data_IF_374947037750
#
_entry.id   IF_374947037750
#
_cell.length_a   1.000
_cell.length_b   1.000
_cell.length_c   1.000
_cell.angle_alpha   90.00
_cell.angle_beta   90.00
_cell.angle_gamma   90.00
#
_symmetry.space_group_name_H-M   'P 1'
#
loop_
_entity.id
_entity.type
_entity.pdbx_description
1 polymer ?
#
# COMPACT_ATOMS: atom_id res chain seq x y z
N UNK A 1 21.24 -4.74 35.21
CA UNK A 1 20.13 -5.70 34.22
C UNK A 1 20.73 -6.71 33.52
N UNK A 2 20.48 -7.89 33.53
CA UNK A 2 20.98 -8.98 33.13
C UNK A 2 20.53 -8.93 31.52
N UNK A 3 20.81 -9.30 30.28
CA UNK A 3 20.59 -9.46 28.90
C UNK A 3 19.63 -10.50 29.21
N UNK A 4 18.39 -10.48 28.18
CA UNK A 4 18.02 -11.40 28.15
C UNK A 4 18.40 -12.38 26.94
N UNK A 5 18.21 -14.07 27.92
CA UNK A 5 19.31 -14.65 26.90
C UNK A 5 18.30 -15.23 25.72
N UNK A 6 18.41 -14.79 24.62
CA UNK A 6 17.31 -15.00 23.61
C UNK A 6 18.42 -16.07 22.87
N UNK A 7 17.27 -17.25 22.57
CA UNK A 7 18.10 -18.67 21.99
C UNK A 7 18.57 -18.31 20.79
N UNK A 8 19.27 -19.33 20.10
CA UNK A 8 20.33 -18.79 19.16
C UNK A 8 19.62 -19.66 18.12
N UNK A 9 19.21 -19.06 16.78
CA UNK A 9 19.16 -19.69 15.27
C UNK A 9 20.31 -19.33 14.42
N UNK A 10 20.38 -20.55 13.69
CA UNK A 10 21.59 -20.32 12.30
C UNK A 10 21.98 -20.63 11.24
N UNK A 11 22.58 -19.79 10.28
CA UNK A 11 22.37 -20.32 9.13
C UNK A 11 22.56 -21.40 8.53
N UNK A 12 22.16 -22.03 7.35
CA UNK A 12 22.66 -23.28 7.02
C UNK A 12 24.54 -22.64 6.43
N UNK A 13 25.60 -23.28 5.95
CA UNK A 13 27.13 -23.07 5.32
C UNK A 13 26.11 -22.52 3.76
N UNK A 14 25.86 -22.46 3.35
CA UNK A 14 25.30 -22.17 1.63
C UNK A 14 24.64 -20.80 2.03
N UNK A 15 24.12 -20.98 2.55
CA UNK A 15 23.27 -19.39 2.86
C UNK A 15 24.01 -18.18 2.78
N UNK A 16 23.15 -16.83 2.18
CA UNK A 16 23.92 -15.41 2.24
C UNK A 16 24.16 -14.60 2.83
N UNK A 17 25.07 -15.46 4.02
CA UNK A 17 25.03 -14.31 5.05
C UNK A 17 25.52 -13.14 5.22
N UNK A 18 26.27 -12.68 3.69
CA UNK A 18 26.33 -11.53 3.19
C UNK A 18 25.20 -10.55 2.91
N UNK A 19 24.32 -11.48 1.79
CA UNK A 19 23.31 -10.33 1.71
C UNK A 19 22.53 -9.72 2.93
N UNK A 20 22.10 -10.23 3.99
CA UNK A 20 22.05 -10.15 5.24
C UNK A 20 22.73 -9.10 5.90
N UNK A 21 23.70 -9.08 6.18
CA UNK A 21 24.59 -8.25 6.47
C UNK A 21 24.53 -6.58 5.62
N UNK A 22 24.30 -6.67 4.29
CA UNK A 22 24.05 -5.49 3.38
C UNK A 22 22.52 -5.05 3.64
N UNK A 23 21.88 -5.35 4.25
CA UNK A 23 20.75 -5.21 4.62
C UNK A 23 19.41 -5.96 4.15
N UNK A 24 19.39 -7.24 3.23
CA UNK A 24 18.48 -8.01 3.27
C UNK A 24 17.55 -8.22 4.27
N UNK A 25 16.35 -8.43 4.77
CA UNK A 25 15.45 -7.97 6.42
C UNK A 25 14.98 -9.70 6.15
N UNK A 26 15.53 -10.51 5.40
CA UNK A 26 14.45 -12.27 5.35
C UNK A 26 15.78 -13.36 6.04
N UNK A 27 15.12 -14.06 6.34
CA UNK A 27 16.01 -15.53 6.49
C UNK A 27 14.70 -16.36 5.37
N UNK A 28 14.96 -16.90 4.93
CA UNK A 28 14.17 -18.30 3.96
C UNK A 28 14.13 -19.33 4.85
N UNK A 29 12.73 -20.24 5.11
CA UNK A 29 13.00 -21.09 5.66
C UNK A 29 14.36 -22.70 5.53
N UNK A 30 14.53 -22.36 4.00
CA UNK A 30 15.37 -23.22 3.20
C UNK A 30 17.02 -22.84 3.30
N UNK A 31 17.62 -21.56 4.03
CA UNK A 31 18.15 -21.19 4.69
C UNK A 31 18.83 -21.13 5.92
N UNK A 32 17.82 -21.44 6.93
CA UNK A 32 18.06 -21.50 8.21
C UNK A 32 17.72 -23.39 8.61
N UNK A 33 19.19 -23.41 9.76
CA UNK A 33 19.28 -24.88 10.01
C UNK A 33 17.78 -25.34 10.87
N UNK A 34 16.83 -26.14 10.63
CA UNK A 34 15.89 -26.53 11.60
C UNK A 34 15.91 -27.59 11.95
N UNK A 35 16.73 -27.75 13.16
CA UNK A 35 16.87 -28.74 14.55
C UNK A 35 15.95 -28.86 15.25
N UNK A 36 15.50 -29.82 16.54
CA UNK A 36 14.28 -29.93 16.97
C UNK A 36 14.36 -28.91 18.17
N UNK A 37 14.80 -27.73 18.66
CA UNK A 37 15.01 -26.73 19.22
C UNK A 37 13.84 -25.33 18.13
N UNK A 38 15.11 -25.23 17.65
CA UNK A 38 14.51 -23.93 16.63
C UNK A 38 13.04 -24.65 15.98
N UNK A 39 12.84 -25.62 15.45
CA UNK A 39 11.59 -26.17 15.32
C UNK A 39 10.10 -26.06 16.67
N UNK A 40 11.11 -25.79 17.63
CA UNK A 40 9.91 -25.86 18.82
C UNK A 40 9.73 -24.08 19.34
N UNK A 41 10.58 -23.38 19.02
CA UNK A 41 10.06 -22.49 19.03
C UNK A 41 8.57 -21.66 18.45
N UNK A 42 8.04 -21.14 18.98
CA UNK A 42 7.29 -20.11 18.93
C UNK A 42 6.71 -19.40 17.96
N UNK A 43 5.63 -19.17 16.91
CA UNK A 43 5.33 -18.15 16.06
C UNK A 43 5.40 -16.88 16.62
N UNK A 44 6.79 -15.71 16.34
CA UNK A 44 7.17 -14.64 16.67
C UNK A 44 7.79 -14.54 17.77
N UNK A 45 8.76 -15.40 18.57
CA UNK A 45 9.74 -15.97 19.25
C UNK A 45 11.01 -14.86 18.77
N UNK A 46 11.73 -14.05 19.74
CA UNK A 46 12.54 -13.88 19.02
C UNK A 46 13.60 -14.92 19.69
N UNK A 47 15.10 -14.95 18.92
CA UNK A 47 16.25 -15.36 18.87
C UNK A 47 17.71 -14.36 18.23
N UNK A 48 18.97 -15.06 18.65
CA UNK A 48 19.77 -14.50 17.95
C UNK A 48 20.29 -15.02 16.77
N UNK A 49 20.58 -14.15 15.38
CA UNK A 49 20.99 -15.44 14.52
C UNK A 49 22.64 -15.49 14.20
N UNK A 50 22.81 -16.35 13.87
CA UNK A 50 23.98 -16.45 13.98
C UNK A 50 24.57 -17.43 11.96
N UNK A 51 25.50 -16.73 11.58
CA UNK A 51 25.87 -17.50 10.23
C UNK A 51 26.28 -18.58 10.65
N UNK A 52 27.20 -19.46 9.62
CA UNK A 52 27.61 -20.36 9.56
C UNK A 52 28.92 -20.91 10.48
N UNK A 53 29.55 -19.25 10.79
CA UNK A 53 30.89 -19.53 11.77
C UNK A 53 30.44 -19.20 13.00
N UNK A 54 29.50 -19.55 12.95
CA UNK A 54 28.84 -18.97 14.59
C UNK A 54 28.80 -17.32 15.09
N UNK A 55 29.15 -16.69 14.06
CA UNK A 55 29.07 -14.85 14.41
C UNK A 55 27.90 -14.37 14.59
N UNK A 56 27.59 -13.91 15.09
CA UNK A 56 26.26 -12.93 15.72
C UNK A 56 25.95 -11.96 14.94
N UNK A 57 24.75 -11.94 14.18
CA UNK A 57 24.13 -11.11 12.61
C UNK A 57 22.97 -10.13 13.48
N UNK A 58 22.68 -10.59 14.66
CA UNK A 58 21.26 -9.62 15.01
C UNK A 58 20.34 -9.98 15.64
N UNK A 59 19.35 -9.32 15.77
CA UNK A 59 18.29 -9.70 16.81
C UNK A 59 16.89 -10.33 15.94
N UNK A 60 16.73 -11.07 15.45
CA UNK A 60 15.09 -11.85 14.60
C UNK A 60 14.16 -12.28 15.06
N UNK A 61 13.21 -12.53 14.26
CA UNK A 61 12.07 -12.92 14.90
C UNK A 61 12.03 -14.46 14.51
N UNK A 62 11.33 -15.14 15.12
CA UNK A 62 11.32 -16.62 13.93
C UNK A 62 9.72 -16.73 14.23
N UNK A 63 9.81 -17.91 12.82
CA UNK A 63 7.94 -18.01 12.99
C UNK A 63 8.60 -19.74 12.07
N UNK A 64 8.43 -20.67 12.52
CA UNK A 64 8.54 -22.18 11.81
C UNK A 64 7.86 -22.24 11.08
N UNK A 65 6.53 -22.00 11.31
CA UNK A 65 5.39 -22.36 9.95
C UNK A 65 5.79 -21.30 8.59
N UNK A 66 6.46 -20.41 8.53
CA UNK A 66 6.41 -19.36 7.48
C UNK A 66 7.84 -19.91 6.83
N UNK A 67 7.34 -19.50 5.30
CA UNK A 67 8.42 -19.50 3.91
C UNK A 67 9.35 -18.22 4.83
N UNK A 68 9.25 -17.50 4.99
CA UNK A 68 10.16 -16.46 5.51
C UNK A 68 10.20 -16.57 7.32
N UNK A 69 11.49 -17.42 7.35
CA UNK A 69 11.34 -18.23 8.69
C UNK A 69 11.81 -17.28 9.32
N UNK A 70 13.28 -16.11 9.17
CA UNK A 70 13.10 -15.06 10.01
C UNK A 70 13.43 -14.12 9.43
N UNK A 71 12.99 -13.06 10.35
CA UNK A 71 12.69 -11.46 9.81
C UNK A 71 13.96 -10.70 11.09
N UNK A 72 14.46 -9.69 9.98
CA UNK A 72 15.83 -9.24 11.33
C UNK A 72 14.87 -7.53 11.82
N UNK A 73 14.99 -8.16 12.78
CA UNK A 73 14.62 -6.55 13.70
C UNK A 73 15.56 -5.75 14.00
N UNK A 74 16.58 -6.05 14.70
CA UNK A 74 17.86 -5.32 15.21
C UNK A 74 19.20 -5.65 15.07
N UNK A 75 20.13 -5.23 14.35
CA UNK A 75 21.56 -5.72 13.86
C UNK A 75 22.76 -5.85 15.63
N UNK A 76 21.61 -5.11 16.47
CA UNK A 76 22.34 -5.47 17.83
C UNK A 76 21.91 -6.67 18.59
N UNK A 77 21.94 -8.07 18.57
CA UNK A 77 21.65 -8.90 19.43
C UNK A 77 21.59 -8.88 20.67
N UNK A 78 21.62 -7.62 21.29
CA UNK A 78 21.48 -7.77 22.82
C UNK A 78 20.11 -6.77 22.59
N UNK A 79 19.56 -6.42 21.99
CA UNK A 79 18.50 -5.32 21.94
C UNK A 79 17.33 -5.82 22.56
N UNK A 80 16.52 -4.93 23.03
CA UNK A 80 15.09 -5.36 23.53
C UNK A 80 13.87 -4.40 22.77
N UNK A 81 12.95 -5.83 22.21
CA UNK A 81 12.19 -5.31 21.92
C UNK A 81 10.85 -4.64 22.57
N UNK A 82 10.94 -3.37 23.01
CA UNK A 82 9.84 -2.42 24.20
C UNK A 82 9.89 -1.83 23.89
N UNK A 83 8.82 -0.55 24.26
CA UNK A 83 8.67 0.68 23.61
C UNK A 83 9.62 1.88 23.40
N UNK A 84 10.93 1.90 23.79
CA UNK A 84 12.03 2.39 23.96
C UNK A 84 12.17 2.44 22.58
N UNK A 85 12.22 1.20 21.97
CA UNK A 85 13.33 0.49 20.81
C UNK A 85 11.74 0.69 19.71
N UNK A 86 10.71 0.65 20.05
CA UNK A 86 9.52 1.08 19.01
C UNK A 86 9.48 2.46 19.08
N UNK A 87 9.78 3.21 19.71
CA UNK A 87 10.01 4.67 19.93
C UNK A 87 11.08 5.23 18.97
N UNK A 88 12.19 4.46 19.46
CA UNK A 88 13.01 5.28 18.27
C UNK A 88 13.25 5.04 16.87
N UNK A 89 12.66 3.75 16.25
CA UNK A 89 11.70 3.89 15.13
C UNK A 89 10.91 4.84 14.46
N UNK A 90 9.89 4.58 15.55
CA UNK A 90 8.81 6.00 15.23
C UNK A 90 8.92 7.22 14.66
N UNK A 91 10.21 7.87 15.73
CA UNK A 91 10.62 8.82 15.68
C UNK A 91 11.58 9.12 14.21
N UNK A 92 12.05 8.45 13.97
CA UNK A 92 12.83 8.14 12.66
C UNK A 92 11.68 8.16 11.34
N UNK A 93 10.65 7.34 12.13
CA UNK A 93 10.07 7.39 10.64
C UNK A 93 9.09 8.84 10.56
N UNK A 94 8.45 9.11 11.37
CA UNK A 94 7.75 10.54 12.25
C UNK A 94 8.73 11.78 11.21
N UNK A 95 10.24 11.64 11.15
CA UNK A 95 11.30 12.62 10.88
C UNK A 95 11.08 12.93 8.89
N UNK A 96 10.84 11.15 8.74
CA UNK A 96 10.78 11.32 7.08
C UNK A 96 9.71 11.81 6.69
N UNK A 97 8.81 11.51 7.14
CA UNK A 97 7.70 12.05 6.51
C UNK A 97 7.16 13.68 6.72
N UNK A 98 8.04 14.38 8.02
CA UNK A 98 7.68 15.38 8.10
C UNK A 98 8.36 15.92 7.26
N UNK A 99 9.68 15.09 6.88
CA UNK A 99 10.57 15.99 5.78
C UNK A 99 10.18 16.29 4.54
N UNK A 100 8.76 15.30 4.24
CA UNK A 100 8.78 14.79 2.28
C UNK A 100 7.06 15.34 2.84
N UNK A 101 6.24 16.17 3.90
CA UNK A 101 5.06 16.43 3.57
C UNK A 101 4.58 17.95 4.37
N UNK A 102 6.13 18.28 5.27
CA UNK A 102 5.68 19.20 6.28
C UNK A 102 4.99 19.02 7.48
N UNK A 103 3.89 19.72 7.90
CA UNK A 103 2.96 19.42 8.59
C UNK A 103 1.72 18.56 8.69
N UNK A 104 1.99 17.62 6.97
CA UNK A 104 0.31 17.66 6.83
C UNK A 104 0.45 15.43 7.62
N UNK A 105 -0.15 16.02 8.77
CA UNK A 105 -0.38 14.61 9.42
C UNK A 105 -0.94 12.94 8.70
N UNK A 106 -1.15 13.19 7.65
CA UNK A 106 -2.18 12.21 6.74
C UNK A 106 -1.19 11.16 5.72
N UNK A 107 -0.83 10.11 6.00
CA UNK A 107 0.74 9.33 5.18
C UNK A 107 0.71 8.09 5.54
N UNK A 108 1.49 7.32 5.52
CA UNK A 108 1.90 5.99 5.75
C UNK A 108 3.56 6.70 6.37
N UNK A 109 2.69 5.97 7.92
CA UNK A 109 3.93 6.63 8.87
C UNK A 109 4.78 5.39 8.92
N UNK A 110 4.65 3.96 8.97
CA UNK A 110 5.31 2.68 8.49
C UNK A 110 5.09 2.19 7.35
N UNK A 111 6.04 1.02 7.25
CA UNK A 111 6.11 0.47 5.35
C UNK A 111 6.45 -0.73 5.98
N UNK A 112 6.20 -1.06 6.92
CA UNK A 112 6.85 -2.67 7.60
C UNK A 112 8.05 -3.14 7.33
N UNK A 113 9.29 -3.78 6.86
CA UNK A 113 10.64 -3.69 6.48
C UNK A 113 11.62 -2.57 6.27
N UNK A 114 10.84 -1.68 5.13
CA UNK A 114 11.80 -0.62 4.51
C UNK A 114 12.02 0.69 6.23
N UNK A 115 10.85 0.63 6.97
CA UNK A 115 10.82 0.99 8.33
C UNK A 115 11.67 1.14 9.48
N UNK A 116 12.15 -0.29 9.50
CA UNK A 116 12.64 -1.30 10.43
C UNK A 116 11.83 -2.00 11.35
N UNK A 117 10.79 -2.10 10.75
CA UNK A 117 9.81 -3.29 11.53
C UNK A 117 8.76 -4.09 10.87
N UNK A 118 9.68 -5.14 10.54
CA UNK A 118 9.49 -6.20 9.73
C UNK A 118 7.55 -6.39 9.75
N UNK A 119 6.67 -6.29 8.56
CA UNK A 119 5.65 -6.59 9.01
C UNK A 119 4.54 -5.94 9.37
N UNK A 120 5.01 -4.59 10.15
CA UNK A 120 4.39 -4.02 10.85
C UNK A 120 3.52 -2.68 9.87
N UNK A 121 2.69 -2.54 9.38
CA UNK A 121 2.26 -0.69 8.90
C UNK A 121 1.21 0.02 9.62
N UNK A 122 2.09 1.05 8.94
CA UNK A 122 0.99 1.84 10.47
C UNK A 122 0.68 3.32 9.04
N UNK A 123 -0.81 3.80 8.85
CA UNK A 123 -1.34 4.37 8.40
C UNK A 123 -1.81 5.54 9.07
N UNK A 124 -1.00 6.88 9.24
CA UNK A 124 -1.72 8.26 10.11
C UNK A 124 -2.60 8.91 9.24
N UNK A 125 -4.03 9.01 10.24
CA UNK A 125 -4.85 9.85 9.57
C UNK A 125 -4.86 11.03 10.99
N UNK A 126 -4.34 11.75 10.89
CA UNK A 126 -4.35 13.22 11.46
C UNK A 126 -3.75 12.56 13.14
N UNK A 127 -4.46 12.28 14.52
CA UNK A 127 -4.28 12.07 15.31
C UNK A 127 -4.84 10.41 15.32
N UNK A 128 -5.32 9.64 14.31
CA UNK A 128 -5.55 8.60 13.98
C UNK A 128 -4.90 7.33 13.55
N UNK A 129 -4.32 6.39 14.40
CA UNK A 129 -3.09 5.38 13.86
C UNK A 129 -4.10 4.00 13.57
N UNK A 130 -3.83 3.61 12.39
CA UNK A 130 -4.17 2.55 12.04
C UNK A 130 -2.88 1.79 11.73
N UNK A 131 -2.91 0.41 12.37
CA UNK A 131 -1.87 -0.41 12.63
C UNK A 131 -1.85 -1.69 11.92
N UNK A 132 -1.46 -2.33 11.15
CA UNK A 132 -1.67 -3.72 11.11
C UNK A 132 -0.58 -4.17 11.30
N UNK A 133 -0.72 -4.92 12.41
CA UNK A 133 0.34 -6.08 13.01
C UNK A 133 0.19 -7.17 12.10
N UNK A 134 0.75 -7.56 10.94
CA UNK A 134 0.54 -8.69 9.79
C UNK A 134 1.87 -9.79 10.59
N UNK A 135 2.58 -9.50 11.41
CA UNK A 135 3.51 -10.95 11.88
C UNK A 135 2.99 -10.71 13.09
N UNK A 136 3.71 -12.16 13.47
CA UNK A 136 3.46 -12.61 14.72
C UNK A 136 4.19 -11.99 16.07
N UNK A 137 5.73 -11.94 15.98
CA UNK A 137 5.87 -11.09 16.98
C UNK A 137 5.32 -9.51 17.47
N UNK A 138 4.94 -9.04 16.06
CA UNK A 138 4.30 -7.64 15.86
C UNK A 138 3.20 -7.36 17.03
N UNK A 139 2.19 -8.85 16.40
CA UNK A 139 0.86 -8.59 17.40
C UNK A 139 1.41 -8.88 18.87
N UNK A 140 2.28 -10.27 19.24
CA UNK A 140 2.49 -9.98 20.71
C UNK A 140 3.25 -9.07 21.20
N UNK A 141 4.18 -7.80 20.84
CA UNK A 141 4.31 -6.74 21.42
C UNK A 141 3.63 -5.36 21.02
N UNK A 142 2.43 -5.71 20.76
CA UNK A 142 1.77 -4.84 19.61
C UNK A 142 1.28 -3.90 21.61
N UNK A 143 1.19 -4.02 22.37
CA UNK A 143 0.71 -3.27 23.49
C UNK A 143 2.26 -2.46 23.52
N UNK A 144 3.45 -2.71 23.55
CA UNK A 144 4.62 -1.94 23.77
C UNK A 144 4.94 -1.14 22.55
N UNK A 145 4.15 -1.16 21.10
CA UNK A 145 3.93 -0.11 20.70
C UNK A 145 2.70 0.72 20.42
N UNK A 146 2.08 0.35 21.11
CA UNK A 146 1.10 1.14 21.55
C UNK A 146 1.41 2.12 22.21
N UNK A 147 1.92 1.84 23.58
CA UNK A 147 2.54 3.00 24.39
C UNK A 147 3.29 3.68 23.41
N UNK A 148 4.32 3.24 23.11
CA UNK A 148 5.88 4.22 21.66
C UNK A 148 4.69 5.07 20.91
N UNK A 149 3.15 5.18 20.68
CA UNK A 149 2.37 6.13 19.78
C UNK A 149 1.59 6.96 21.08
N UNK A 150 1.52 6.40 22.23
CA UNK A 150 0.66 7.39 23.04
C UNK A 150 1.51 8.23 23.64
N UNK A 151 2.96 7.45 23.53
CA UNK A 151 4.21 8.50 24.14
C UNK A 151 4.74 9.76 22.68
N UNK A 152 4.42 9.71 22.00
CA UNK A 152 4.51 10.23 20.42
C UNK A 152 3.84 11.74 20.12
N UNK A 153 2.51 11.01 20.16
CA UNK A 153 1.42 11.65 19.92
C UNK A 153 0.62 12.04 21.09
N UNK A 154 -0.06 13.34 21.41
CA UNK A 154 -0.48 13.60 22.40
C UNK A 154 -2.28 12.72 21.82
N UNK A 155 -3.13 12.14 22.95
CA UNK A 155 -4.34 11.55 22.65
C UNK A 155 -4.55 11.22 21.41
N UNK A 156 -3.98 9.81 20.78
CA UNK A 156 -4.10 8.98 19.90
C UNK A 156 -5.05 8.24 19.89
N UNK A 157 -6.33 8.06 18.69
CA UNK A 157 -6.80 7.07 18.55
C UNK A 157 -6.13 6.14 17.86
N UNK A 158 -5.95 4.60 18.24
CA UNK A 158 -5.35 3.61 17.70
C UNK A 158 -5.90 2.70 17.57
N UNK A 159 -6.19 1.85 16.57
CA UNK A 159 -7.10 0.92 15.61
C UNK A 159 -6.25 -0.11 15.24
N UNK A 160 -6.61 -1.44 15.73
CA UNK A 160 -5.42 -2.31 15.49
C UNK A 160 -6.38 -3.02 14.04
N UNK A 161 -5.82 -2.88 12.72
CA UNK A 161 -6.63 -3.62 11.68
C UNK A 161 -5.84 -5.18 11.27
N UNK A 162 -5.74 -6.06 12.15
CA UNK A 162 -5.31 -7.41 11.55
C UNK A 162 -6.19 -7.73 10.48
N UNK A 163 -6.36 -7.29 9.95
CA UNK A 163 -7.35 -8.26 8.14
C UNK A 163 -6.66 -8.11 7.37
N UNK A 164 -6.47 -9.47 6.62
CA UNK A 164 -6.43 -9.75 5.59
C UNK A 164 -5.44 -11.00 5.31
N UNK A 165 -4.73 -11.34 4.60
CA UNK A 165 -4.38 -12.74 3.63
C UNK A 165 -2.81 -13.07 5.17
N UNK A 166 -1.83 -11.95 5.00
CA UNK A 166 -0.97 -11.96 5.24
C UNK A 166 -0.79 -12.45 7.12
N UNK A 167 -1.70 -12.14 7.79
CA UNK A 167 -1.74 -12.66 8.96
C UNK A 167 -2.34 -14.00 8.90
N UNK A 168 -2.97 -14.47 8.29
CA UNK A 168 -3.31 -16.25 7.67
C UNK A 168 -2.15 -17.01 7.70
N UNK A 169 -1.20 -16.24 7.03
CA UNK A 169 0.09 -17.09 6.62
C UNK A 169 1.05 -16.83 7.68
N UNK A 170 0.84 -15.98 8.97
CA UNK A 170 1.59 -16.35 10.45
C UNK A 170 0.99 -16.66 11.73
N UNK A 171 0.04 -17.44 11.02
CA UNK A 171 -0.41 -18.46 12.29
C UNK A 171 -1.57 -17.64 12.62
N UNK A 172 -2.23 -16.04 12.67
CA UNK A 172 -2.85 -15.23 13.24
C UNK A 172 -4.38 -14.83 12.68
N UNK A 173 -5.23 -15.07 13.94
CA UNK A 173 -6.40 -14.98 13.97
C UNK A 173 -6.57 -13.30 13.37
N UNK A 174 -7.83 -13.11 12.11
CA UNK A 174 -8.06 -11.85 12.12
C UNK A 174 -8.80 -10.86 12.86
N UNK A 175 -8.00 -9.62 13.13
CA UNK A 175 -9.43 -9.17 14.31
C UNK A 175 -8.91 -7.62 13.86
N UNK A 176 -10.04 -6.70 14.25
CA UNK A 176 -10.89 -5.25 14.20
C UNK A 176 -10.97 -4.79 15.27
N UNK A 177 -9.99 -3.89 16.16
CA UNK A 177 -10.69 -3.35 17.34
C UNK A 177 -9.70 -1.75 17.38
N UNK A 178 -10.85 -1.33 17.94
CA UNK A 178 -10.06 0.39 18.69
C UNK A 178 -9.30 0.01 19.92
N UNK A 179 -7.82 -0.01 19.74
CA UNK A 179 -7.37 -0.17 20.86
C UNK A 179 -7.07 1.00 21.84
N UNK A 180 -7.17 2.28 21.45
CA UNK A 180 -7.19 3.61 21.95
C UNK A 180 -7.72 4.23 21.92
N UNK A 181 -8.91 5.23 22.58
CA UNK A 181 -9.82 6.68 21.79
C UNK A 181 -11.24 6.16 21.30
N UNK A 182 -11.95 6.89 20.46
CA UNK A 182 -12.67 6.18 19.60
C UNK A 182 -12.94 6.74 18.38
N UNK A 183 -13.54 5.92 17.53
CA UNK A 183 -13.69 6.33 15.89
C UNK A 183 -15.08 6.59 16.02
N UNK A 184 -15.70 8.23 15.93
CA UNK A 184 -17.22 8.71 16.02
C UNK A 184 -17.36 7.94 14.28
N UNK A 185 -16.58 8.06 13.36
CA UNK A 185 -17.10 7.75 11.62
C UNK A 185 -16.36 8.03 10.81
N UNK A 186 -16.39 8.34 9.55
CA UNK A 186 -14.80 8.52 8.99
C UNK A 186 -14.21 9.25 9.08
N UNK A 187 -12.90 9.68 8.61
CA UNK A 187 -12.07 10.51 9.14
C UNK A 187 -11.58 11.11 8.24
N UNK A 188 -11.60 12.81 8.02
CA UNK A 188 -11.75 13.98 7.00
C UNK A 188 -10.16 13.81 6.86
N UNK A 189 -9.17 13.82 5.50
CA UNK A 189 -7.75 13.94 5.43
C UNK A 189 -8.27 14.88 3.90
N UNK A 190 -6.81 15.69 4.20
CA UNK A 190 -6.38 16.30 3.30
C UNK A 190 -5.13 16.36 2.44
N UNK A 191 -5.37 16.06 0.87
CA UNK A 191 -3.99 15.40 0.04
C UNK A 191 -4.60 16.32 -1.19
N UNK A 192 -2.93 16.56 -2.01
CA UNK A 192 -3.00 17.42 -3.11
C UNK A 192 -4.55 18.12 -3.47
N UNK A 193 -5.28 19.12 -2.40
CA UNK A 193 -5.36 20.14 -2.67
C UNK A 193 -7.22 19.73 -2.38
N UNK A 194 -7.28 18.41 -2.01
CA UNK A 194 -8.60 17.40 -1.85
C UNK A 194 -8.51 17.25 -0.35
N UNK A 195 -10.15 17.26 -0.36
CA UNK A 195 -11.01 16.11 1.24
C UNK A 195 -11.23 15.23 0.88
N UNK A 196 -10.22 14.01 1.38
CA UNK A 196 -10.76 12.92 1.26
C UNK A 196 -11.51 12.13 3.02
N UNK A 197 -12.50 11.20 2.81
CA UNK A 197 -12.88 10.27 3.77
C UNK A 197 -12.36 9.38 4.19
N UNK A 198 -11.54 8.73 4.96
CA UNK A 198 -11.14 7.60 4.89
C UNK A 198 -12.33 6.37 6.46
N UNK A 199 -12.98 5.79 5.81
CA UNK A 199 -13.58 4.90 6.94
C UNK A 199 -12.26 3.65 7.61
N UNK A 200 -12.19 3.77 8.96
CA UNK A 200 -10.75 3.22 9.31
C UNK A 200 -11.62 2.15 9.71
N UNK A 201 -12.48 1.29 9.96
CA UNK A 201 -13.16 0.51 10.80
C UNK A 201 -13.73 -0.50 9.57
N UNK A 202 -14.35 -0.11 8.36
CA UNK A 202 -15.29 -0.89 7.73
C UNK A 202 -14.78 -0.30 6.19
N UNK A 203 -13.76 0.16 6.42
CA UNK A 203 -13.09 0.76 4.55
C UNK A 203 -12.17 -0.75 4.39
N UNK A 204 -12.19 -0.40 2.69
CA UNK A 204 -11.10 -1.52 2.62
C UNK A 204 -9.48 -0.87 3.07
N UNK A 205 -8.56 -1.95 3.14
CA UNK A 205 -7.14 -2.00 3.98
C UNK A 205 -7.15 -0.88 4.98
N UNK A 206 -6.71 -0.19 4.99
CA UNK A 206 -6.55 1.26 6.37
C UNK A 206 -7.76 2.32 6.37
N UNK A 207 -8.33 2.27 5.23
CA UNK A 207 -9.64 3.17 4.72
C UNK A 207 -8.88 4.29 3.34
N UNK A 208 -8.02 4.24 3.05
CA UNK A 208 -6.95 5.53 2.09
C UNK A 208 -6.15 4.81 1.57
N UNK A 209 -5.67 5.19 0.08
CA UNK A 209 -4.50 4.75 -0.65
C UNK A 209 -3.24 5.92 -0.83
N UNK A 210 -2.80 5.83 0.30
CA UNK A 210 -1.84 7.39 0.45
C UNK A 210 -0.66 6.40 -0.77
N UNK A 211 -0.29 5.12 -0.72
CA UNK A 211 0.56 4.75 -2.26
C UNK A 211 0.42 6.21 -3.29
N UNK A 212 -0.83 5.98 -3.76
CA UNK A 212 -1.30 6.69 -5.03
C UNK A 212 -1.34 8.37 -5.06
N UNK A 213 -0.60 9.14 -3.85
CA UNK A 213 -0.57 10.19 -3.28
C UNK A 213 0.00 10.85 -4.90
N UNK A 214 1.23 10.63 -5.06
CA UNK A 214 1.80 11.19 -6.10
C UNK A 214 1.60 10.90 -7.51
N UNK A 215 0.57 9.91 -8.27
CA UNK A 215 0.24 9.57 -9.23
C UNK A 215 -1.54 10.09 -9.03
N UNK A 216 -2.19 11.04 -7.80
CA UNK A 216 -3.37 11.64 -7.78
C UNK A 216 -3.23 12.87 -8.72
N UNK A 217 -1.94 13.29 -7.95
CA UNK A 217 -1.33 14.41 -7.93
C UNK A 217 -0.75 14.96 -9.93
N UNK A 218 -0.31 13.94 -10.19
CA UNK A 218 0.21 13.86 -11.87
C UNK A 218 -1.20 14.10 -12.45
N UNK A 219 -2.36 13.10 -12.17
CA UNK A 219 -3.19 13.48 -13.26
C UNK A 219 -4.31 14.15 -12.44
N UNK A 220 -3.53 15.24 -11.42
CA UNK A 220 -4.83 16.41 -11.22
C UNK A 220 -4.06 17.48 -12.41
N UNK A 221 -2.62 17.33 -12.65
CA UNK A 221 -2.69 18.32 -13.34
C UNK A 221 -2.54 18.56 -15.24
N UNK A 222 -3.41 16.92 -15.61
CA UNK A 222 -3.99 17.07 -16.92
C UNK A 222 -5.11 17.23 -16.88
N UNK A 223 -6.29 17.38 -15.89
CA UNK A 223 -7.48 17.67 -15.42
C UNK A 223 -8.15 18.95 -15.64
N UNK A 224 -7.31 20.00 -15.51
CA UNK A 224 -7.92 21.46 -15.75
C UNK A 224 -8.66 21.70 -16.36
N UNK A 225 -9.73 22.12 -16.32
CA UNK A 225 -11.27 22.23 -17.15
C UNK A 225 -11.82 21.00 -18.05
N UNK A 226 -11.21 19.72 -17.42
CA UNK A 226 -11.17 18.41 -18.38
C UNK A 226 -12.78 17.94 -17.31
N UNK A 227 -13.32 17.27 -18.71
CA UNK A 227 -14.34 15.91 -17.53
C UNK A 227 -12.96 14.63 -17.80
N UNK A 228 -13.53 14.09 -16.81
CA UNK A 228 -12.49 13.00 -15.95
C UNK A 228 -13.91 11.67 -15.78
N UNK A 229 -12.87 10.84 -16.08
CA UNK A 229 -13.50 9.51 -15.35
C UNK A 229 -12.75 9.05 -14.94
N UNK A 230 -13.03 8.53 -13.37
CA UNK A 230 -12.68 7.67 -12.50
C UNK A 230 -13.07 6.40 -11.97
N UNK A 231 -12.23 5.20 -13.26
CA UNK A 231 -12.97 3.88 -12.93
C UNK A 231 -11.73 3.21 -11.79
N UNK A 232 -12.95 2.52 -10.75
CA UNK A 232 -12.28 1.81 -10.39
C UNK A 232 -11.77 3.00 -8.75
N UNK A 233 -12.90 3.89 -8.61
CA UNK A 233 -12.75 4.89 -8.30
C UNK A 233 -12.07 4.93 -6.18
N UNK A 234 -12.62 3.72 -5.99
CA UNK A 234 -12.94 3.91 -4.45
C UNK A 234 -13.29 5.09 -3.91
N UNK A 235 -13.10 5.57 -2.88
CA UNK A 235 -13.44 6.84 -2.16
C UNK A 235 -12.84 8.24 -3.29
N UNK A 236 -12.50 7.93 -4.56
CA UNK A 236 -12.68 9.22 -5.51
C UNK A 236 -11.11 9.64 -4.94
N UNK A 237 -10.40 8.58 -5.14
CA UNK A 237 -8.77 9.18 -5.25
C UNK A 237 -8.54 10.38 -6.29
N UNK A 238 -8.36 9.32 -7.36
CA UNK A 238 -8.14 10.74 -8.48
C UNK A 238 -8.85 11.27 -8.99
N UNK A 239 -10.38 11.74 -8.68
CA UNK A 239 -11.31 11.97 -9.15
C UNK A 239 -11.65 13.18 -8.25
N UNK A 240 -11.53 12.86 -6.87
CA UNK A 240 -11.20 14.26 -5.94
C UNK A 240 -10.26 15.17 -5.93
N UNK A 241 -8.90 14.75 -6.42
CA UNK A 241 -7.56 15.62 -6.91
C UNK A 241 -7.65 16.03 -8.14
N UNK A 242 -8.55 15.40 -9.05
CA UNK A 242 -8.78 16.29 -10.47
C UNK A 242 -9.96 17.34 -10.13
N UNK A 243 -11.05 17.17 -9.51
CA UNK A 243 -11.79 18.24 -9.12
C UNK A 243 -11.22 19.38 -8.37
N UNK A 244 -10.43 18.53 -7.05
CA UNK A 244 -9.50 19.88 -6.78
C UNK A 244 -8.90 21.40 -7.32
N UNK A 245 -8.26 20.60 -8.07
CA UNK A 245 -7.36 20.68 -9.22
C UNK A 245 -8.05 21.91 -10.77
N UNK A 246 -8.92 22.28 -10.92
CA UNK A 246 -9.90 22.47 -11.58
C UNK A 246 -10.95 22.09 -12.54
N UNK A 247 -11.05 20.45 -12.60
CA UNK A 247 -11.80 19.81 -13.79
C UNK A 247 -13.05 20.12 -13.48
N UNK A 248 -13.95 20.43 -14.77
CA UNK A 248 -14.87 21.09 -15.55
C UNK A 248 -15.92 19.64 -14.43
N UNK A 249 -15.80 18.68 -14.42
CA UNK A 249 -16.89 17.62 -14.07
C UNK A 249 -15.95 16.30 -13.78
N UNK A 250 -16.03 15.72 -13.05
CA UNK A 250 -15.17 13.82 -12.74
C UNK A 250 -16.98 13.23 -12.59
N UNK A 251 -16.26 11.97 -13.25
CA UNK A 251 -17.38 11.10 -13.29
C UNK A 251 -16.68 9.51 -12.77
N UNK A 252 -17.30 9.26 -11.08
CA UNK A 252 -16.47 8.08 -10.19
C UNK A 252 -17.27 7.13 -10.41
N UNK A 253 -16.94 5.51 -10.87
CA UNK A 253 -17.29 4.58 -11.13
C UNK A 253 -16.20 3.09 -9.99
N UNK A 254 -17.47 2.97 -9.41
CA UNK A 254 -16.87 1.74 -8.04
C UNK A 254 -18.10 0.89 -7.77
N UNK A 255 -18.05 -0.61 -7.63
CA UNK A 255 -19.28 -1.17 -7.43
C UNK A 255 -19.49 -1.41 -5.89
N UNK A 256 -18.93 -0.51 -4.68
CA UNK A 256 -18.72 0.30 -3.54
C UNK A 256 -19.67 0.94 -3.22
N UNK A 257 -20.86 1.08 -3.14
CA UNK A 257 -21.76 2.78 -2.79
C UNK A 257 -21.47 3.06 -1.59
N UNK A 258 -21.09 2.52 -0.47
CA UNK A 258 -20.03 3.59 0.79
C UNK A 258 -19.01 3.98 0.59
N UNK A 259 -18.11 3.28 -0.56
CA UNK A 259 -16.89 4.06 -1.18
C UNK A 259 -17.05 5.55 -2.28
N UNK A 260 -18.34 5.31 -2.84
CA UNK A 260 -18.96 6.39 -3.68
C UNK A 260 -20.01 6.98 -2.69
N UNK A 261 -20.44 6.98 -1.50
CA UNK A 261 -20.90 7.58 -0.84
C UNK A 261 -19.58 8.73 -0.38
N UNK A 262 -18.79 8.14 0.51
CA UNK A 262 -17.41 8.69 1.04
C UNK A 262 -16.57 9.43 -0.28
N UNK A 263 -16.84 9.42 -1.24
CA UNK A 263 -16.89 10.20 -2.79
C UNK A 263 -17.26 11.70 -2.99
N UNK A 264 -18.43 11.37 -2.56
CA UNK A 264 -19.54 12.38 -2.79
C UNK A 264 -19.08 13.42 -1.60
N UNK A 265 -18.88 12.92 -0.03
CA UNK A 265 -18.59 13.65 0.79
C UNK A 265 -17.54 14.41 0.48
N UNK A 266 -16.71 13.82 0.59
CA UNK A 266 -15.23 14.56 0.01
C UNK A 266 -15.47 16.11 -1.30
N UNK A 267 -16.30 15.50 -2.31
CA UNK A 267 -16.81 16.55 -3.26
C UNK A 267 -17.35 17.87 -2.53
N UNK A 268 -18.52 17.33 -1.65
CA UNK A 268 -19.22 18.25 -0.63
C UNK A 268 -18.41 18.88 0.35
N UNK A 269 -17.50 18.60 1.22
CA UNK A 269 -16.26 19.06 1.29
C UNK A 269 -15.89 20.48 1.29
N UNK A 270 -15.59 20.36 -0.17
CA UNK A 270 -14.59 21.43 -1.49
C UNK A 270 -15.44 22.69 -1.34
N UNK A 271 -17.08 22.08 -1.51
CA UNK A 271 -18.56 23.23 -2.00
C UNK A 271 -18.08 22.85 -3.64
N UNK A 272 -17.79 21.67 -4.18
CA UNK A 272 -17.94 21.06 -5.63
C UNK A 272 -18.60 19.60 -5.91
N UNK A 273 -19.63 19.97 -5.34
CA UNK A 273 -20.35 18.76 -5.59
C UNK A 273 -21.32 18.75 -6.79
N UNK A 274 -21.84 19.96 -7.20
CA UNK A 274 -22.43 20.34 -8.01
C UNK A 274 -21.70 19.32 -10.09
N UNK A 275 -20.14 19.64 -9.71
CA UNK A 275 -19.05 18.71 -11.03
C UNK A 275 -18.87 17.29 -10.52
N UNK A 276 -19.54 16.39 -9.45
CA UNK A 276 -19.09 15.60 -9.00
C UNK A 276 -20.39 14.39 -8.94
N UNK A 277 -20.44 13.17 -9.86
CA UNK A 277 -21.03 12.24 -10.01
C UNK A 277 -20.43 11.09 -9.96
N UNK A 278 -21.54 10.16 -9.59
CA UNK A 278 -21.17 8.94 -9.19
C UNK A 278 -21.92 7.87 -10.00
N UNK A 279 -21.06 6.59 -10.31
CA UNK A 279 -21.91 5.37 -11.42
C UNK A 279 -21.37 4.20 -10.21
N UNK A 280 -22.43 3.39 -9.46
CA UNK A 280 -22.52 2.47 -9.28
C UNK A 280 -22.44 1.25 -10.03
N UNK A 281 -21.85 0.24 -10.17
CA UNK A 281 -21.46 -0.78 -10.99
C UNK A 281 -19.67 -1.55 -11.12
N UNK A 282 -20.33 -2.74 -11.92
CA UNK A 282 -19.25 -3.43 -12.37
C UNK A 282 -18.44 -2.73 -13.02
N UNK A 283 -17.21 -2.55 -12.85
CA UNK A 283 -16.73 -1.22 -13.95
C UNK A 283 -16.51 -2.04 -15.72
N UNK A 284 -16.30 -2.78 -15.66
CA UNK A 284 -16.45 -3.44 -17.14
C UNK A 284 -17.73 -2.95 -18.05
N UNK A 285 -18.65 -3.60 -17.36
CA UNK A 285 -20.14 -3.42 -17.39
C UNK A 285 -20.34 -1.63 -17.88
N UNK A 286 -20.42 -0.75 -17.06
CA UNK A 286 -20.51 0.49 -16.95
C UNK A 286 -19.22 1.37 -18.08
N UNK A 287 -18.01 0.87 -18.20
CA UNK A 287 -17.63 1.41 -19.71
C UNK A 287 -18.35 0.99 -20.56
N UNK A 288 -18.43 -0.25 -20.40
CA UNK A 288 -19.39 -0.65 -21.58
C UNK A 288 -20.99 0.58 -22.45
N UNK A 289 -21.12 0.23 -21.29
CA UNK A 289 -23.05 1.29 -21.22
C UNK A 289 -22.53 3.15 -21.46
N UNK A 290 -21.39 3.03 -20.75
CA UNK A 290 -21.34 4.67 -21.23
C UNK A 290 -20.54 4.92 -22.27
N UNK A 291 -19.90 3.62 -23.33
CA UNK A 291 -19.22 3.53 -24.65
C UNK A 291 -20.71 3.66 -25.84
N UNK A 292 -21.70 2.66 -25.11
CA UNK A 292 -23.33 2.34 -25.81
C UNK A 292 -23.88 4.37 -25.86
N UNK A 293 -23.40 4.64 -24.89
CA UNK A 293 -23.87 5.59 -24.38
C UNK A 293 -23.19 6.79 -25.30
N UNK A 294 -22.05 6.58 -26.25
CA UNK A 294 -21.55 7.46 -26.88
C UNK A 294 -20.83 8.65 -26.16
N UNK A 295 -20.57 8.53 -24.25
CA UNK A 295 -19.99 9.59 -23.86
C UNK A 295 -18.25 8.86 -24.04
N UNK A 296 -17.59 10.54 -23.55
CA UNK A 296 -16.12 10.59 -23.72
C UNK A 296 -15.71 11.41 -22.79
N UNK A 297 -14.34 11.05 -22.36
CA UNK A 297 -13.60 12.23 -21.33
C UNK A 297 -12.28 12.59 -22.02
N UNK A 298 -12.05 13.41 -21.66
CA UNK A 298 -10.54 14.47 -21.55
C UNK A 298 -9.69 13.43 -20.91
N UNK A 299 -9.84 13.12 -19.85
CA UNK A 299 -8.66 12.28 -18.95
C UNK A 299 -9.61 10.96 -18.63
N UNK A 300 -8.93 9.69 -19.13
CA UNK A 300 -9.56 8.76 -18.18
C UNK A 300 -8.73 7.50 -17.10
N UNK A 301 -8.93 7.97 -16.01
CA UNK A 301 -8.17 6.40 -15.00
C UNK A 301 -8.95 5.25 -14.76
N UNK A 302 -7.98 4.06 -14.72
CA UNK A 302 -8.08 3.14 -14.39
C UNK A 302 -7.27 2.59 -13.29
N UNK A 303 -7.64 2.60 -12.68
CA UNK A 303 -6.72 1.87 -10.77
C UNK A 303 -7.44 0.43 -10.65
N UNK A 304 -7.67 -0.52 -11.25
CA UNK A 304 -8.14 -1.84 -10.85
C UNK A 304 -7.35 -2.76 -9.54
N UNK A 305 -8.26 -3.40 -8.42
CA UNK A 305 -7.75 -4.25 -8.28
C UNK A 305 -6.51 -5.12 -8.46
N UNK A 306 -5.58 -6.02 -7.69
CA UNK A 306 -4.39 -6.87 -8.23
C UNK A 306 -4.91 -8.09 -9.29
N UNK A 307 -5.22 -7.72 -10.44
CA UNK A 307 -5.50 -9.05 -11.31
C UNK A 307 -4.45 -9.95 -11.54
N UNK A 308 -2.93 -9.87 -10.98
CA UNK A 308 -1.58 -10.63 -10.91
C UNK A 308 -1.17 -10.78 -9.37
N UNK A 309 -2.13 -11.23 -8.49
CA UNK A 309 -1.40 -11.31 -6.99
C UNK A 309 -0.35 -12.27 -6.87
N UNK A 310 0.24 -13.31 -7.86
CA UNK A 310 1.10 -13.95 -8.01
C UNK A 310 1.52 -14.41 -9.27
N UNK A 311 2.87 -15.32 -8.98
CA UNK A 311 3.24 -15.84 -10.55
C UNK A 311 2.29 -16.43 -11.42
N UNK A 312 1.86 -17.77 -10.98
CA UNK A 312 0.93 -18.13 -11.75
C UNK A 312 -0.75 -17.40 -12.14
N UNK A 313 -0.90 -16.41 -11.46
CA UNK A 313 -1.76 -15.67 -11.94
C UNK A 313 -1.45 -14.59 -12.85
N UNK A 314 0.11 -13.99 -13.33
CA UNK A 314 0.60 -13.06 -14.12
C UNK A 314 -0.22 -13.33 -15.71
N UNK A 315 -0.26 -14.53 -16.47
CA UNK A 315 -0.59 -14.45 -18.02
C UNK A 315 -1.99 -13.79 -17.70
N UNK A 316 -2.91 -14.53 -16.94
CA UNK A 316 -4.21 -14.38 -16.77
C UNK A 316 -4.67 -12.37 -16.11
N UNK A 317 -4.06 -12.08 -14.97
CA UNK A 317 -4.30 -10.81 -14.79
C UNK A 317 -3.64 -10.02 -16.27
N UNK A 318 -2.06 -9.99 -16.88
CA UNK A 318 -2.07 -8.97 -17.87
C UNK A 318 -2.77 -9.25 -18.96
N UNK A 319 -3.87 -9.98 -18.88
CA UNK A 319 -4.90 -10.14 -20.13
C UNK A 319 -5.96 -9.27 -19.49
N UNK A 320 -6.64 -9.22 -18.21
CA UNK A 320 -7.25 -8.04 -17.99
C UNK A 320 -6.85 -6.64 -17.98
N UNK A 321 -5.88 -6.62 -17.32
CA UNK A 321 -5.04 -5.25 -17.60
C UNK A 321 -5.22 -5.04 -18.90
N UNK A 322 -4.65 -5.59 -20.47
CA UNK A 322 -5.06 -5.27 -21.51
C UNK A 322 -6.53 -5.22 -21.94
N UNK A 323 -7.64 -6.09 -21.39
CA UNK A 323 -8.83 -5.56 -21.75
C UNK A 323 -9.33 -3.94 -20.76
N UNK A 324 -8.87 -3.73 -20.06
CA UNK A 324 -9.27 -2.70 -19.24
C UNK A 324 -8.73 -1.84 -19.84
N UNK A 325 -7.84 -1.53 -20.61
CA UNK A 325 -6.87 -0.95 -21.36
C UNK A 325 -7.70 -0.43 -22.90
N UNK A 326 -8.32 -1.68 -23.17
CA UNK A 326 -8.86 -1.38 -24.35
C UNK A 326 -9.89 -0.62 -24.09
N UNK A 327 -11.15 -1.32 -23.09
CA UNK A 327 -12.39 -0.36 -23.18
C UNK A 327 -12.43 0.90 -22.46
N UNK A 328 -11.25 1.25 -21.78
CA UNK A 328 -10.87 2.80 -21.29
C UNK A 328 -10.89 3.81 -22.49
N UNK A 329 -9.42 2.77 -23.43
CA UNK A 329 -9.41 3.71 -24.75
C UNK A 329 -10.55 4.31 -24.95
N UNK A 330 -11.52 3.27 -25.42
CA UNK A 330 -12.70 3.83 -26.60
C UNK A 330 -13.69 5.45 -25.54
N UNK A 331 -13.23 5.19 -24.54
CA UNK A 331 -14.11 6.29 -23.60
C UNK A 331 -13.17 7.69 -23.71
N UNK A 332 -11.64 8.03 -24.26
CA UNK A 332 -11.13 8.66 -24.19
C UNK A 332 -11.34 9.70 -25.47
N UNK A 333 -11.22 10.92 -25.35
CA UNK A 333 -11.40 12.00 -26.56
C UNK A 333 -9.92 11.75 -27.37
N UNK A 334 -10.72 12.17 -28.37
CA UNK A 334 -9.04 12.38 -29.62
C UNK A 334 -8.16 13.56 -28.96
N UNK A 335 -7.00 13.24 -29.00
CA UNK A 335 -6.05 14.03 -27.90
C UNK A 335 -5.89 13.81 -26.61
N UNK A 336 -6.99 13.00 -26.15
CA UNK A 336 -7.14 12.77 -24.47
C UNK A 336 -5.96 11.98 -23.70
N UNK A 337 -5.74 11.69 -23.05
CA UNK A 337 -5.47 10.97 -21.54
C UNK A 337 -6.18 10.07 -20.69
N UNK A 338 -5.10 8.72 -20.97
CA UNK A 338 -5.56 7.52 -20.21
C UNK A 338 -4.18 6.73 -19.29
N UNK A 339 -4.86 7.03 -18.19
CA UNK A 339 -3.79 6.28 -16.83
C UNK A 339 -4.05 5.22 -16.55
N UNK A 340 -3.19 4.21 -16.65
CA UNK A 340 -4.02 2.91 -16.15
C UNK A 340 -2.88 2.33 -14.69
N UNK A 341 -3.21 2.07 -13.66
CA UNK A 341 -2.72 1.75 -12.67
C UNK A 341 -3.03 -0.05 -12.10
N UNK A 342 -1.52 -0.54 -11.88
CA UNK A 342 -1.46 -1.75 -10.96
C UNK A 342 -0.69 -2.11 -10.09
N UNK A 343 -1.30 -2.43 -9.08
CA UNK A 343 -0.98 -2.93 -7.48
C UNK A 343 0.01 -4.34 -7.53
N UNK A 344 -0.39 -5.04 -8.63
CA UNK A 344 0.42 -6.43 -9.02
C UNK A 344 1.51 -6.53 -8.88
N UNK A 345 2.54 -7.00 -7.96
CA UNK A 345 3.65 -7.48 -7.39
C UNK A 345 4.27 -7.90 -8.61
N UNK A 346 3.82 -8.82 -9.11
CA UNK A 346 4.38 -9.92 -10.21
C UNK A 346 4.08 -9.64 -11.40
N UNK A 347 3.15 -8.57 -11.94
CA UNK A 347 3.13 -7.85 -12.97
C UNK A 347 4.57 -6.82 -12.99
N UNK A 348 5.77 -7.34 -13.18
CA UNK A 348 6.49 -6.18 -13.61
C UNK A 348 6.67 -4.77 -14.62
N UNK A 349 6.97 -3.69 -14.62
CA UNK A 349 6.91 -2.49 -15.27
C UNK A 349 6.59 -2.95 -16.63
N UNK A 350 7.62 -3.54 -17.14
CA UNK A 350 8.14 -3.04 -18.43
C UNK A 350 6.54 -4.34 -19.29
N UNK A 351 6.15 -5.55 -18.47
CA UNK A 351 4.77 -6.83 -18.76
C UNK A 351 3.73 -5.95 -18.92
N UNK A 352 3.40 -4.95 -17.31
CA UNK A 352 2.31 -4.04 -17.40
C UNK A 352 2.26 -3.02 -18.28
N UNK A 353 3.27 -2.48 -18.67
CA UNK A 353 3.33 -1.39 -20.05
C UNK A 353 2.92 -2.27 -21.01
N UNK A 354 3.48 -3.06 -21.34
CA UNK A 354 3.55 -3.33 -22.55
C UNK A 354 1.80 -4.42 -22.77
N UNK A 355 0.98 -4.71 -21.76
CA UNK A 355 0.09 -5.26 -22.00
C UNK A 355 -0.94 -4.06 -21.72
N UNK A 356 -0.83 -2.70 -21.11
CA UNK A 356 -1.43 -1.65 -21.47
C UNK A 356 -1.57 -0.70 -22.99
N UNK A 357 -0.10 -1.00 -23.79
CA UNK A 357 0.29 -0.82 -25.07
C UNK A 357 -0.20 -1.06 -26.23
N UNK A 358 -0.49 -2.88 -25.74
CA UNK A 358 -1.69 -3.62 -26.74
C UNK A 358 -3.39 -3.36 -26.65
N UNK A 359 -3.45 -3.13 -25.14
CA UNK A 359 -4.78 -2.69 -25.36
C UNK A 359 -5.35 -1.70 -26.20
N UNK A 360 -4.73 -0.63 -25.80
CA UNK A 360 -4.26 0.70 -26.45
C UNK A 360 -4.64 0.30 -28.16
N UNK A 361 -3.87 -0.23 -28.50
CA UNK A 361 -3.70 -0.56 -29.99
C UNK A 361 -4.63 -1.39 -30.67
N UNK A 362 -5.05 -2.44 -29.56
CA UNK A 362 -6.24 -3.20 -29.71
C UNK A 362 -7.69 -1.87 -30.20
N UNK A 363 -7.73 -1.40 -29.21
CA UNK A 363 -8.87 0.14 -29.93
C UNK A 363 -8.29 0.77 -30.71
N UNK A 364 -7.58 0.62 -31.82
CA UNK A 364 -7.26 1.36 -32.76
C UNK A 364 -6.75 2.69 -32.90
N UNK A 365 -6.01 2.85 -31.75
CA UNK A 365 -5.56 4.05 -31.26
C UNK A 365 -3.64 3.69 -31.05
N UNK A 366 -3.37 4.71 -30.80
CA UNK A 366 -2.20 4.98 -30.67
C UNK A 366 -1.50 6.09 -29.25
N UNK A 367 -0.05 5.53 -29.01
CA UNK A 367 -0.19 6.46 -27.23
C UNK A 367 0.94 6.49 -27.30
N UNK A 368 1.52 7.95 -26.37
CA UNK A 368 2.71 8.06 -26.23
C UNK A 368 2.89 8.25 -24.60
N UNK A 369 3.57 7.54 -24.11
CA UNK A 369 3.68 7.18 -22.48
C UNK A 369 4.39 8.82 -22.14
N UNK A 370 3.98 9.64 -21.44
CA UNK A 370 4.59 10.71 -20.54
C UNK A 370 4.50 10.51 -19.08
N UNK A 371 4.43 9.55 -18.55
CA UNK A 371 4.30 9.42 -17.15
C UNK A 371 4.46 7.69 -16.91
N UNK A 372 5.76 7.97 -15.79
CA UNK A 372 5.39 6.45 -15.02
C UNK A 372 5.76 6.73 -13.85
N UNK A 373 4.49 6.40 -13.29
CA UNK A 373 4.40 6.70 -11.75
C UNK A 373 4.60 5.35 -10.41
N UNK A 374 5.24 5.33 -9.47
CA UNK A 374 5.02 4.23 -8.68
C UNK A 374 4.42 4.52 -7.00
N UNK A 375 4.67 3.97 -6.13
CA UNK A 375 4.26 4.29 -4.63
C UNK A 375 4.86 5.42 -4.12
N UNK A 376 3.88 6.59 -3.78
CA UNK A 376 4.74 7.49 -2.94
C UNK A 376 5.91 7.35 -2.21
N UNK A 377 6.60 7.89 -2.19
CA UNK A 377 7.76 8.19 -0.62
C UNK A 377 7.47 7.77 0.21
N UNK A 378 6.49 8.25 0.70
CA UNK A 378 5.88 7.21 2.01
C UNK A 378 6.01 5.75 2.13
N UNK A 379 5.95 5.53 1.10
CA UNK A 379 5.99 4.13 0.61
C UNK A 379 7.68 3.32 0.11
N UNK A 380 8.04 3.44 1.06
CA UNK A 380 10.19 3.17 0.85
C UNK A 380 10.22 1.84 0.59
N UNK A 381 10.76 1.78 -0.93
CA UNK A 381 11.33 0.50 -1.55
C UNK A 381 12.99 0.41 -0.67
N UNK A 382 12.77 -0.80 -0.05
CA UNK A 382 14.28 -1.59 0.16
C UNK A 382 15.25 -1.97 -1.08
N UNK A 383 15.89 -1.29 -1.16
CA UNK A 383 17.08 -1.79 -2.62
C UNK A 383 16.94 -3.36 -2.08
N UNK A 384 17.45 -4.36 -1.17
CA UNK A 384 17.51 -5.13 -1.22
C UNK A 384 16.66 -6.21 -1.42
N UNK A 385 15.38 -5.73 -1.50
CA UNK A 385 14.16 -6.52 -1.30
C UNK A 385 13.14 -5.70 -2.59
N UNK A 386 13.28 -6.40 -3.95
CA UNK A 386 13.22 -5.71 -4.84
C UNK A 386 11.31 -5.71 -5.35
N UNK A 387 10.86 -7.02 -3.89
CA UNK A 387 9.41 -7.48 -4.33
C UNK A 387 8.54 -6.44 -3.55
N UNK A 388 9.14 -5.26 -2.77
CA UNK A 388 8.51 -3.90 -1.99
C UNK A 388 7.83 -2.86 -3.22
N UNK A 389 8.47 -3.10 -4.38
CA UNK A 389 8.20 -2.22 -5.58
C UNK A 389 6.94 -2.58 -6.22
N UNK A 390 5.51 -2.50 -5.48
CA UNK A 390 4.53 -3.19 -5.98
C UNK A 390 3.79 -2.18 -7.13
N UNK A 391 3.51 -1.35 -6.70
CA UNK A 391 2.64 -0.10 -7.26
C UNK A 391 3.21 0.59 -8.82
N UNK A 392 2.45 0.39 -9.62
CA UNK A 392 3.03 1.06 -11.33
C UNK A 392 1.32 1.68 -11.67
N UNK A 393 2.22 3.10 -12.36
CA UNK A 393 0.74 3.62 -13.30
C UNK A 393 1.68 4.46 -14.26
N UNK A 394 0.77 4.20 -15.59
CA UNK A 394 1.42 4.47 -16.54
C UNK A 394 0.19 5.30 -17.61
N UNK A 395 0.71 6.58 -17.68
CA UNK A 395 0.09 7.62 -18.29
C UNK A 395 0.46 7.93 -19.71
N UNK A 396 -0.45 7.58 -20.84
CA UNK A 396 -0.49 7.85 -22.07
C UNK A 396 -1.44 9.47 -22.33
N UNK A 397 -0.79 10.06 -23.00
CA UNK A 397 -1.47 10.87 -24.38
C UNK A 397 -1.67 10.36 -26.08
N UNK A 398 -3.33 9.60 -25.86
CA UNK A 398 -3.15 9.30 -27.07
C UNK A 398 -3.58 10.75 -28.42
N UNK A 399 -3.63 9.94 -29.21
CA UNK A 399 -3.60 10.18 -30.63
C UNK A 399 -5.14 11.23 -30.96
N UNK A 400 -4.69 12.38 -31.70
CA UNK A 400 -5.58 13.37 -32.34
C UNK A 400 -6.72 13.25 -32.87
#
# INVERSE_FOLDING_TARGET
MTSPSYPIVRLRPNANARAIRHGFPWVYANELVLDRRSKSLAPGSLAVLEDADRTPMGLVTVNPNSKIICRMLDRDPEEEINAAWFGARLQRALAHRARLYGDTQAHRLVHAEADGMPGVVIDRFNDVFVIQPNAAWADTHFDALVAAIEAASPNPTIVKNGTGRARKLEGLEETLEVARGDVAGPVGVEMNGATYFADVLEGQKTGLFFDQRENHAFAARLAVNARVLDVFSHVGGFGLAALANGAAGVLSVDSSEPALELAQRGAAAMGLAPSFTTRRGDAFKVMEALAEEGETFDVVICDPPAFAPSKDALERGLRAYERVARMATALVRPGGYLGLCSCSHAAELSKFRNASARGIGRAGRRGQIIHTGFAGPDHPQMPQLAESGYLKAVFFRLDG
#
